data_IF_923912587322
#
_entry.id   IF_923912587322
#
_cell.length_a   1.000
_cell.length_b   1.000
_cell.length_c   1.000
_cell.angle_alpha   90.00
_cell.angle_beta   90.00
_cell.angle_gamma   90.00
#
_symmetry.space_group_name_H-M   'P 1'
#
loop_
_entity.id
_entity.type
_entity.pdbx_description
1 polymer ?
#
# COMPACT_ATOMS: atom_id res chain seq x y z
N UNK A 1 8.88 -21.42 -2.69
CA UNK A 1 8.21 -19.89 -2.76
C UNK A 1 7.73 -19.59 -0.87
N UNK A 2 8.01 -18.60 -0.32
CA UNK A 2 7.99 -18.54 1.03
C UNK A 2 6.17 -17.89 0.68
N UNK A 3 5.15 -18.83 1.13
CA UNK A 3 3.76 -18.14 1.22
C UNK A 3 3.57 -16.83 1.23
N UNK A 4 3.43 -15.48 0.91
CA UNK A 4 3.26 -14.67 2.03
C UNK A 4 1.15 -14.42 2.35
N UNK A 5 0.60 -15.13 1.82
CA UNK A 5 -0.87 -14.80 1.99
C UNK A 5 -1.34 -16.61 2.90
N UNK A 6 -1.80 -16.30 4.17
CA UNK A 6 -2.56 -17.42 4.68
C UNK A 6 -3.31 -18.57 3.90
N UNK A 7 -3.30 -19.49 3.71
CA UNK A 7 -4.03 -20.43 2.89
C UNK A 7 -6.16 -20.43 2.68
N UNK A 8 -6.30 -19.96 4.18
CA UNK A 8 -7.52 -19.92 4.09
C UNK A 8 -7.95 -18.71 2.82
N UNK A 9 -8.81 -18.65 2.71
CA UNK A 9 -9.87 -17.03 1.42
C UNK A 9 -9.73 -16.15 1.98
N UNK A 10 -10.47 -15.98 3.25
CA UNK A 10 -10.69 -14.84 4.05
C UNK A 10 -9.40 -13.96 4.72
N UNK A 11 -8.35 -15.00 5.22
CA UNK A 11 -7.45 -14.63 5.83
C UNK A 11 -6.27 -14.18 5.15
N UNK A 12 -6.46 -14.33 3.81
CA UNK A 12 -5.81 -14.26 2.60
C UNK A 12 -6.19 -12.80 2.47
N UNK A 13 -7.59 -12.29 1.88
CA UNK A 13 -7.88 -10.81 2.01
C UNK A 13 -7.86 -10.03 3.36
N UNK A 14 -7.70 -10.76 4.43
CA UNK A 14 -7.61 -9.96 5.29
C UNK A 14 -6.36 -9.50 5.59
N UNK A 15 -5.55 -10.21 4.95
CA UNK A 15 -3.73 -9.87 4.86
C UNK A 15 -3.68 -9.15 4.15
N UNK A 16 -4.19 -8.97 2.81
CA UNK A 16 -3.98 -8.05 2.49
C UNK A 16 -4.67 -6.71 2.18
N UNK A 17 -5.91 -6.98 3.00
CA UNK A 17 -6.33 -5.52 3.86
C UNK A 17 -5.85 -4.73 4.46
N UNK A 18 -4.84 -5.79 5.11
CA UNK A 18 -3.73 -4.79 6.50
C UNK A 18 -2.62 -4.19 5.56
N UNK A 19 -1.80 -5.21 4.74
CA UNK A 19 -0.83 -4.86 3.82
C UNK A 19 -1.45 -3.58 3.27
N UNK A 20 -2.09 -3.10 2.36
CA UNK A 20 -3.14 -1.97 1.80
C UNK A 20 -3.06 -0.82 2.86
N UNK A 21 -3.69 -1.18 3.82
CA UNK A 21 -3.59 -0.15 4.95
C UNK A 21 -1.95 -0.07 5.36
N UNK A 22 -1.84 -0.49 5.78
CA UNK A 22 -0.14 -0.36 5.98
C UNK A 22 0.58 0.60 4.81
N UNK A 23 0.61 0.44 3.72
CA UNK A 23 0.73 1.36 2.57
C UNK A 23 0.50 2.49 2.55
N UNK A 24 -1.00 2.73 2.85
CA UNK A 24 -1.56 3.69 3.28
C UNK A 24 -1.54 4.55 3.85
N UNK A 25 -0.86 4.30 5.21
CA UNK A 25 -0.75 5.24 6.27
C UNK A 25 1.21 5.23 6.22
N UNK A 26 1.42 4.62 5.31
CA UNK A 26 2.81 5.51 5.17
C UNK A 26 2.98 6.22 4.21
N UNK A 27 2.42 6.50 3.01
CA UNK A 27 2.11 7.35 2.44
C UNK A 27 1.67 9.03 3.01
N UNK A 28 0.40 8.49 4.04
CA UNK A 28 -0.03 9.96 4.83
C UNK A 28 0.88 10.38 5.77
N UNK A 29 2.07 9.45 6.46
CA UNK A 29 2.69 10.04 7.22
C UNK A 29 3.80 10.21 6.75
N UNK A 30 4.28 10.45 4.66
CA UNK A 30 5.44 10.88 3.97
C UNK A 30 5.07 12.19 4.02
N UNK A 31 3.59 13.05 3.77
CA UNK A 31 3.06 13.85 3.64
C UNK A 31 3.75 15.08 5.28
N UNK A 32 3.08 14.23 5.99
CA UNK A 32 3.10 15.15 7.48
C UNK A 32 4.88 15.30 7.55
N UNK A 33 5.51 14.57 7.47
CA UNK A 33 6.83 14.32 7.28
C UNK A 33 7.76 15.58 6.26
N UNK A 34 7.08 15.37 5.17
CA UNK A 34 7.49 16.50 4.15
C UNK A 34 7.33 17.86 4.50
N UNK A 35 5.70 18.35 5.33
CA UNK A 35 5.79 19.51 5.88
C UNK A 35 7.13 20.17 6.92
N UNK A 36 7.16 18.80 8.05
CA UNK A 36 7.62 19.01 8.99
C UNK A 36 9.03 19.38 8.49
N UNK A 37 9.82 18.79 7.30
CA UNK A 37 11.13 19.22 6.73
C UNK A 37 12.30 18.26 7.81
N UNK A 38 11.65 17.07 8.22
CA UNK A 38 12.41 16.19 9.23
C UNK A 38 13.13 15.02 8.00
N UNK A 39 14.32 15.47 7.46
CA UNK A 39 14.80 14.43 6.75
C UNK A 39 15.41 13.37 7.12
N UNK A 40 15.43 13.33 8.23
CA UNK A 40 16.03 12.21 8.98
C UNK A 40 14.65 11.25 9.29
N UNK A 41 13.59 11.78 9.52
CA UNK A 41 12.36 10.71 9.82
C UNK A 41 12.16 10.43 8.47
N UNK A 42 11.88 10.97 7.27
CA UNK A 42 11.79 11.28 5.91
C UNK A 42 12.21 10.01 5.02
N UNK A 43 13.98 10.21 5.25
CA UNK A 43 14.81 8.78 4.88
C UNK A 43 14.27 7.24 5.25
N UNK A 44 13.90 7.54 6.82
CA UNK A 44 13.15 6.47 7.46
C UNK A 44 12.18 5.84 7.39
N UNK A 45 11.57 6.54 6.72
CA UNK A 45 9.90 6.74 6.18
C UNK A 45 9.99 5.81 4.46
N UNK A 46 10.86 6.34 3.68
CA UNK A 46 11.30 5.70 2.59
C UNK A 46 11.61 4.12 2.41
N UNK A 47 12.72 3.92 3.43
CA UNK A 47 13.40 2.78 3.30
C UNK A 47 11.63 1.52 3.89
N UNK A 48 10.91 2.20 4.91
CA UNK A 48 10.02 1.55 5.43
C UNK A 48 8.89 0.87 4.13
N UNK A 49 8.71 2.71 3.31
CA UNK A 49 7.68 2.32 2.52
C UNK A 49 8.35 1.52 1.64
N UNK A 50 9.53 1.27 1.32
CA UNK A 50 9.48 0.55 0.13
C UNK A 50 9.95 -1.19 0.47
N UNK A 51 9.54 -1.20 1.64
CA UNK A 51 9.68 -2.59 2.46
C UNK A 51 8.00 -3.21 2.14
N UNK A 52 7.33 -2.09 2.74
CA UNK A 52 6.06 -2.46 2.79
C UNK A 52 5.12 -2.73 1.03
N UNK A 53 5.78 -1.84 0.36
CA UNK A 53 5.00 -1.59 -0.84
C UNK A 53 5.94 -3.31 -1.50
N UNK A 54 7.30 -3.50 -1.68
CA UNK A 54 7.82 -4.83 -1.94
C UNK A 54 6.42 -6.49 -1.21
N UNK A 55 6.48 -5.66 -0.24
CA UNK A 55 5.74 -7.26 0.18
C UNK A 55 4.24 -7.28 0.29
N UNK A 56 3.86 -6.03 -0.26
CA UNK A 56 2.38 -5.85 -0.79
C UNK A 56 2.32 -6.11 -2.05
N UNK A 57 3.56 -5.96 -3.11
CA UNK A 57 3.20 -6.35 -4.41
C UNK A 57 3.33 -7.85 -4.75
N UNK A 58 4.24 -8.51 -3.61
CA UNK A 58 4.48 -10.40 -3.69
C UNK A 58 3.42 -10.46 -3.29
N UNK A 59 2.39 -10.48 -2.06
CA UNK A 59 1.12 -10.66 -1.81
C UNK A 59 0.30 -10.53 -3.03
N UNK A 60 0.18 -9.71 -3.80
CA UNK A 60 -0.67 -9.04 -4.55
C UNK A 60 -0.95 -10.18 -5.79
N UNK A 61 0.11 -10.40 -6.26
CA UNK A 61 1.13 -11.39 -7.17
C UNK A 61 0.19 -12.68 -7.06
N UNK A 62 0.76 -13.26 -5.50
CA UNK A 62 0.29 -13.97 -4.98
C UNK A 62 -1.14 -14.64 -4.59
N UNK A 63 -1.67 -13.43 -4.90
CA UNK A 63 -3.51 -13.45 -4.67
C UNK A 63 -3.87 -13.68 -6.41
N UNK A 64 -3.44 -12.83 -6.76
CA UNK A 64 -4.00 -13.12 -9.04
C UNK A 64 -4.19 -14.44 -8.99
N UNK A 65 -2.21 -14.85 -8.94
CA UNK A 65 -2.74 -15.92 -9.20
C UNK A 65 -3.63 -17.08 -8.37
N UNK A 66 -4.06 -16.88 -7.28
CA UNK A 66 -4.93 -17.94 -6.36
C UNK A 66 -6.30 -17.09 -6.84
N UNK A 67 -6.70 -16.40 -7.38
CA UNK A 67 -7.94 -15.83 -7.03
C UNK A 67 -9.31 -16.05 -7.50
N UNK A 68 -9.15 -17.03 -8.43
CA UNK A 68 -9.82 -18.07 -9.11
C UNK A 68 -10.27 -19.48 -8.36
N UNK A 69 -9.24 -19.47 -7.74
CA UNK A 69 -9.80 -20.40 -6.54
C UNK A 69 -10.58 -19.90 -5.31
N UNK A 70 -10.53 -18.83 -5.04
CA UNK A 70 -11.44 -17.98 -4.05
C UNK A 70 -12.95 -17.57 -4.61
N UNK A 71 -12.75 -17.60 -5.70
CA UNK A 71 -14.42 -17.48 -6.13
C UNK A 71 -15.42 -17.90 -4.97
N UNK A 72 -16.15 -17.37 -4.56
CA UNK A 72 -17.60 -17.67 -3.90
C UNK A 72 -17.28 -18.45 -2.58
N UNK A 73 -16.11 -18.14 -2.02
CA UNK A 73 -15.22 -18.59 -0.84
C UNK A 73 -14.73 -17.73 0.13
N UNK A 74 -14.43 -16.05 -0.38
CA UNK A 74 -14.77 -14.91 0.53
C UNK A 74 -16.29 -14.03 0.48
N UNK A 75 -15.85 -13.68 1.84
CA UNK A 75 -16.75 -12.72 1.92
C UNK A 75 -17.10 -11.58 1.36
N UNK A 76 -18.34 -11.60 0.35
CA UNK A 76 -18.26 -9.99 -0.06
C UNK A 76 -17.68 -8.67 0.46
N UNK A 77 -18.09 -8.97 1.97
CA UNK A 77 -17.88 -7.48 2.52
C UNK A 77 -16.36 -6.94 2.61
N UNK A 78 -15.13 -8.44 2.79
CA UNK A 78 -14.05 -8.18 2.39
C UNK A 78 -13.49 -8.31 1.11
N UNK A 79 -13.85 -8.26 0.37
CA UNK A 79 -14.22 -7.73 -1.27
C UNK A 79 -13.89 -6.23 -1.22
N UNK A 80 -15.08 -5.60 -0.71
CA UNK A 80 -15.83 -4.72 -0.63
C UNK A 80 -14.37 -3.67 -0.14
N UNK A 81 -14.42 -4.29 0.80
CA UNK A 81 -13.23 -3.55 1.99
C UNK A 81 -12.17 -3.31 1.18
N UNK A 82 -11.55 -4.24 0.19
CA UNK A 82 -9.96 -4.16 -0.06
C UNK A 82 -9.75 -3.25 -1.14
N UNK A 83 -11.23 -3.40 -2.00
CA UNK A 83 -11.60 -2.25 -3.33
C UNK A 83 -11.58 -0.92 -2.66
N UNK A 84 -11.64 -0.80 -1.47
CA UNK A 84 -12.12 0.88 -1.15
C UNK A 84 -10.84 1.10 -0.53
N UNK A 85 -9.69 0.35 -0.28
CA UNK A 85 -8.74 0.72 0.89
C UNK A 85 -7.62 0.76 -0.66
N UNK A 86 -7.59 -0.48 -2.03
CA UNK A 86 -6.53 0.26 -3.25
C UNK A 86 -7.42 1.25 -3.86
N UNK A 87 -8.45 1.64 -3.99
CA UNK A 87 -8.91 3.06 -4.27
C UNK A 87 -8.41 4.17 -3.53
N UNK A 88 -8.14 4.24 -2.36
CA UNK A 88 -7.73 5.08 -1.30
C UNK A 88 -6.03 5.25 -1.32
N UNK A 89 -5.46 4.03 -1.73
CA UNK A 89 -3.69 3.53 -1.75
C UNK A 89 -3.57 4.28 -2.75
N UNK A 90 -4.59 4.82 -4.67
CA UNK A 90 -4.58 4.66 -5.42
C UNK A 90 -4.00 6.22 -5.40
N UNK A 91 -5.56 7.15 -4.69
CA UNK A 91 -5.58 8.31 -4.48
C UNK A 91 -4.35 9.13 -3.84
N UNK A 92 -4.27 8.07 -2.68
CA UNK A 92 -2.54 9.02 -2.03
C UNK A 92 -1.79 9.21 -2.48
N UNK A 93 -1.23 7.42 -3.52
CA UNK A 93 -0.04 8.03 -3.91
C UNK A 93 0.05 9.05 -5.26
N UNK A 94 -1.08 9.17 -5.46
CA UNK A 94 -1.08 9.95 -6.95
C UNK A 94 -1.21 11.61 -6.34
N UNK A 95 -1.72 11.80 -4.66
CA UNK A 95 -1.53 13.09 -4.29
C UNK A 95 0.26 13.14 -4.02
N UNK A 96 0.70 12.20 -3.42
CA UNK A 96 2.19 12.30 -2.67
C UNK A 96 2.94 12.68 -3.99
N UNK A 97 2.72 12.22 -5.20
CA UNK A 97 3.41 12.21 -6.63
C UNK A 97 3.45 13.56 -7.14
N UNK A 98 2.18 13.89 -6.94
CA UNK A 98 1.78 15.47 -7.57
C UNK A 98 2.58 16.44 -6.44
N UNK A 99 2.80 16.40 -4.82
CA UNK A 99 3.34 17.81 -4.06
C UNK A 99 4.77 17.07 -4.16
N UNK A 100 5.11 15.58 -4.50
CA UNK A 100 6.87 15.95 -4.57
C UNK A 100 7.36 16.36 -6.03
N UNK A 101 6.82 16.38 -6.52
CA UNK A 101 7.03 16.69 -8.27
C UNK A 101 6.83 18.44 -8.13
N UNK A 102 6.11 18.67 -7.59
CA UNK A 102 5.91 20.44 -6.83
C UNK A 102 7.33 20.71 -6.31
N UNK A 103 7.50 20.12 -5.79
CA UNK A 103 8.98 20.26 -4.16
C UNK A 103 10.54 20.37 -5.29
N UNK A 104 10.40 19.13 -6.23
CA UNK A 104 11.40 19.07 -7.12
C UNK A 104 11.23 20.15 -8.49
N UNK A 105 10.38 21.00 -8.60
CA UNK A 105 10.16 22.05 -9.27
C UNK A 105 10.66 23.25 -8.61
N UNK A 106 10.24 23.39 -7.83
CA UNK A 106 10.25 24.62 -6.47
C UNK A 106 12.29 24.77 -6.71
N UNK A 107 12.77 23.58 -6.79
CA UNK A 107 14.62 23.57 -6.18
C UNK A 107 15.57 23.75 -7.60
N UNK A 108 14.71 24.11 -8.67
CA UNK A 108 15.34 23.89 -10.14
C UNK A 108 14.86 26.11 -11.05
N UNK A 109 14.76 26.93 -9.72
CA UNK A 109 14.97 28.16 -10.54
C UNK A 109 15.74 29.07 -9.23
#
# INVERSE_FOLDING_TARGET
MTKILPEDPNDAIRKMIHLTQECVSLLESEDEKITRNDAVEFTVNEQNKQKAFDYYDQAAKELSVRIEGMQGKVSPALITDLERLQLRLKQQAAANNDRLGKIEGVKSK
#
